data_IF_325341175105
#
_entry.id   IF_325341175105
#
_cell.length_a   1.000
_cell.length_b   1.000
_cell.length_c   1.000
_cell.angle_alpha   90.00
_cell.angle_beta   90.00
_cell.angle_gamma   90.00
#
_symmetry.space_group_name_H-M   'P 1'
#
loop_
_entity.id
_entity.type
_entity.pdbx_description
1 polymer ?
#
# COMPACT_ATOMS: atom_id res chain seq x y z
N UNK A 1 -5.79 -7.52 -24.34
CA UNK A 1 -6.51 -7.28 -22.90
C UNK A 1 -6.90 -5.70 -23.08
N UNK A 2 -7.25 -4.99 -22.90
CA UNK A 2 -7.37 -3.60 -22.47
C UNK A 2 -8.38 -3.53 -20.88
N UNK A 3 -7.56 -2.83 -20.03
CA UNK A 3 -8.14 -2.15 -19.20
C UNK A 3 -8.86 -0.49 -19.01
N UNK A 4 -9.53 -0.57 -18.13
CA UNK A 4 -9.90 1.22 -18.27
C UNK A 4 -8.78 2.49 -18.12
N UNK A 5 -9.05 3.27 -18.02
CA UNK A 5 -8.38 4.56 -18.02
C UNK A 5 -7.50 4.43 -17.32
N UNK A 6 -6.23 5.63 -17.16
CA UNK A 6 -5.03 5.22 -16.21
C UNK A 6 -5.20 4.29 -15.29
N UNK A 7 -4.52 3.47 -15.29
CA UNK A 7 -3.97 1.95 -14.76
C UNK A 7 -2.82 2.22 -13.88
N UNK A 8 -2.93 2.36 -12.29
CA UNK A 8 -1.77 2.84 -11.74
C UNK A 8 -1.16 1.85 -10.90
N UNK A 9 -2.02 0.88 -10.12
CA UNK A 9 -1.45 -0.61 -9.79
C UNK A 9 -2.08 -1.98 -9.53
N UNK A 10 -1.15 -2.70 -9.84
CA UNK A 10 -1.74 -4.20 -9.94
C UNK A 10 -1.47 -4.85 -8.88
N UNK A 11 -2.45 -5.90 -8.23
CA UNK A 11 -2.54 -6.77 -7.20
C UNK A 11 -2.85 -8.26 -7.72
N UNK A 12 -2.43 -9.48 -7.54
CA UNK A 12 -2.73 -10.68 -7.47
C UNK A 12 -3.11 -11.42 -6.38
N UNK A 13 -4.67 -11.74 -6.73
CA UNK A 13 -4.60 -12.92 -5.58
C UNK A 13 -3.95 -13.92 -4.82
N UNK A 14 -3.78 -14.04 -3.50
CA UNK A 14 -3.20 -15.38 -2.94
C UNK A 14 -3.10 -16.65 -3.46
N UNK A 15 -4.26 -16.67 -4.05
CA UNK A 15 -4.76 -18.18 -5.05
C UNK A 15 -4.15 -18.26 -6.20
N UNK A 16 -3.83 -17.21 -6.91
CA UNK A 16 -3.54 -17.03 -7.52
C UNK A 16 -4.50 -16.87 -9.35
N UNK A 17 -6.12 -16.53 -8.89
CA UNK A 17 -7.24 -16.60 -9.81
C UNK A 17 -7.21 -15.85 -10.57
N UNK A 18 -7.22 -14.02 -9.99
CA UNK A 18 -7.34 -13.34 -10.17
C UNK A 18 -6.15 -12.32 -10.02
N UNK A 19 -5.96 -11.24 -10.96
CA UNK A 19 -4.97 -10.13 -10.81
C UNK A 19 -6.20 -8.71 -10.83
N UNK A 20 -6.11 -7.63 -9.79
CA UNK A 20 -7.01 -6.56 -9.96
C UNK A 20 -5.91 -5.65 -10.40
N UNK A 21 -6.93 -4.37 -10.96
CA UNK A 21 -5.89 -2.93 -11.46
C UNK A 21 -6.85 -2.01 -11.09
N UNK A 22 -6.39 -1.14 -10.34
CA UNK A 22 -7.01 0.13 -10.20
C UNK A 22 -6.76 1.11 -10.85
N UNK A 23 -7.87 1.33 -11.76
CA UNK A 23 -8.41 2.46 -13.07
C UNK A 23 -8.67 3.80 -12.24
N UNK A 24 -7.88 5.04 -12.24
CA UNK A 24 -8.09 5.81 -11.52
C UNK A 24 -9.19 6.86 -11.72
N UNK A 25 -8.73 7.53 -13.10
CA UNK A 25 -9.76 7.95 -13.90
C UNK A 25 -11.05 7.95 -13.88
N UNK A 26 -11.71 6.28 -13.94
CA UNK A 26 -12.92 5.60 -14.26
C UNK A 26 -13.31 5.00 -12.75
N UNK A 27 -12.33 5.24 -11.45
CA UNK A 27 -13.44 5.43 -9.93
C UNK A 27 -13.22 3.58 -9.83
N UNK A 28 -12.69 2.44 -10.20
CA UNK A 28 -13.05 1.43 -10.46
C UNK A 28 -12.04 0.55 -10.55
N UNK A 29 -11.95 -0.87 -10.56
CA UNK A 29 -10.77 -2.19 -10.10
C UNK A 29 -11.35 -2.51 -11.26
N UNK A 30 -10.54 -3.03 -12.13
CA UNK A 30 -10.47 -4.39 -12.90
C UNK A 30 -10.53 -5.46 -12.27
N UNK A 31 -10.73 -6.35 -12.97
CA UNK A 31 -10.49 -8.04 -12.67
C UNK A 31 -10.75 -8.55 -13.32
N UNK A 32 -9.19 -9.33 -13.35
CA UNK A 32 -8.39 -10.33 -14.37
C UNK A 32 -8.37 -11.28 -14.31
N UNK A 33 -9.21 -12.30 -14.92
CA UNK A 33 -9.07 -13.74 -14.84
C UNK A 33 -7.26 -14.54 -15.49
N UNK A 34 -6.69 -14.74 -14.60
CA UNK A 34 -5.14 -15.41 -15.20
C UNK A 34 -5.21 -16.24 -15.29
N UNK A 35 -5.94 -17.41 -15.44
CA UNK A 35 -6.22 -18.22 -16.99
C UNK A 35 -6.37 -17.85 -18.04
N UNK A 36 -7.19 -17.18 -18.53
CA UNK A 36 -7.51 -16.61 -19.80
C UNK A 36 -6.92 -15.00 -19.94
N UNK A 37 -6.51 -14.96 -19.35
CA UNK A 37 -5.78 -12.76 -19.10
C UNK A 37 -6.72 -11.91 -19.91
N UNK A 38 -7.80 -12.55 -19.52
CA UNK A 38 -9.29 -11.42 -20.00
C UNK A 38 -9.81 -10.78 -18.28
N UNK A 39 -10.29 -9.47 -18.55
CA UNK A 39 -11.05 -8.59 -17.84
C UNK A 39 -12.22 -9.42 -18.16
N UNK A 40 -12.67 -9.84 -16.66
CA UNK A 40 -13.84 -10.50 -16.35
C UNK A 40 -15.23 -9.67 -15.39
N UNK A 41 -14.49 -8.42 -14.98
CA UNK A 41 -15.44 -7.95 -14.76
C UNK A 41 -14.82 -6.23 -13.93
N UNK A 42 -15.24 -5.35 -13.83
CA UNK A 42 -15.06 -3.82 -13.01
C UNK A 42 -16.22 -3.97 -11.93
N UNK A 43 -15.33 -3.67 -10.79
CA UNK A 43 -15.75 -3.01 -9.30
C UNK A 43 -16.16 -2.42 -8.89
N UNK A 44 -16.82 -0.74 -8.98
CA UNK A 44 -16.92 0.64 -9.00
C UNK A 44 -16.27 0.64 -7.51
N UNK A 45 -15.29 1.65 -7.29
CA UNK A 45 -14.80 2.34 -6.18
C UNK A 45 -14.93 3.55 -5.82
N UNK A 46 -14.02 4.25 -5.31
CA UNK A 46 -14.77 5.57 -5.06
C UNK A 46 -13.67 6.74 -5.78
N UNK A 47 -13.60 7.70 -5.46
CA UNK A 47 -12.79 9.16 -6.33
C UNK A 47 -11.40 8.49 -6.62
N UNK A 48 -10.92 8.27 -7.64
CA UNK A 48 -9.20 7.95 -7.82
C UNK A 48 -9.03 6.67 -7.25
N UNK A 49 -9.27 6.07 -7.31
CA UNK A 49 -8.18 4.56 -6.69
C UNK A 49 -6.69 4.05 -7.17
N UNK A 50 -6.17 4.09 -6.21
CA UNK A 50 -4.92 4.24 -6.63
C UNK A 50 -3.93 2.77 -5.91
N UNK A 51 -3.11 2.68 -5.32
CA UNK A 51 -2.23 1.58 -4.76
C UNK A 51 -3.17 1.01 -3.64
N UNK A 52 -3.17 -0.27 -3.23
CA UNK A 52 -4.05 -1.22 -2.79
C UNK A 52 -3.14 -2.94 -1.89
N UNK A 53 -4.15 -3.28 -1.63
CA UNK A 53 -3.54 -4.54 -1.13
C UNK A 53 -4.47 -6.01 -0.72
N UNK A 54 -4.44 -6.94 -1.26
CA UNK A 54 -5.35 -7.56 -0.45
C UNK A 54 -5.12 -9.05 0.23
N UNK A 55 -6.39 -8.82 1.56
CA UNK A 55 -5.83 -10.03 2.05
C UNK A 55 -5.48 -11.17 2.39
N UNK A 56 -5.05 -12.23 2.83
CA UNK A 56 -4.08 -13.27 2.68
C UNK A 56 -4.94 -14.62 2.52
N UNK A 57 -6.38 -14.12 2.77
CA UNK A 57 -7.28 -15.18 2.71
C UNK A 57 -7.99 -15.26 0.97
N UNK A 58 -7.83 -14.18 0.10
CA UNK A 58 -7.77 -13.62 -0.87
C UNK A 58 -9.48 -13.17 -0.84
N UNK A 59 -9.84 -12.72 0.08
CA UNK A 59 -11.60 -12.26 0.44
C UNK A 59 -11.78 -10.83 0.10
N UNK A 60 -10.56 -10.06 0.78
CA UNK A 60 -10.94 -8.76 0.42
C UNK A 60 -9.95 -7.86 -0.15
N UNK A 61 -10.01 -6.67 -0.94
CA UNK A 61 -9.54 -5.77 -1.63
C UNK A 61 -9.54 -4.16 -1.00
N UNK A 62 -8.29 -3.54 -0.68
CA UNK A 62 -8.70 -2.29 0.27
C UNK A 62 -8.14 -1.20 -0.69
N UNK A 63 -8.82 -0.53 -1.85
CA UNK A 63 -8.21 0.11 -2.13
C UNK A 63 -8.18 1.73 -1.88
N UNK A 64 -6.82 2.59 -1.93
CA UNK A 64 -6.75 3.83 -1.63
C UNK A 64 -7.59 4.23 -2.34
N UNK A 65 -8.54 5.53 -1.58
CA UNK A 65 -8.86 6.62 -3.18
C UNK A 65 -8.49 7.59 -2.79
N UNK A 66 -7.34 8.36 -3.67
CA UNK A 66 -6.21 9.41 -3.42
C UNK A 66 -7.40 10.44 -3.37
N UNK A 67 -8.56 10.21 -4.78
CA UNK A 67 -9.25 11.47 -4.85
C UNK A 67 -10.40 12.35 -3.31
N UNK A 68 -11.16 11.26 -2.77
CA UNK A 68 -11.94 11.52 -1.90
C UNK A 68 -11.33 11.03 -0.43
N UNK A 69 -10.26 10.71 -0.12
CA UNK A 69 -9.74 10.55 1.61
C UNK A 69 -10.32 9.43 2.13
N UNK A 70 -10.35 8.61 1.47
CA UNK A 70 -11.43 6.70 1.83
C UNK A 70 -10.58 6.39 1.69
N UNK A 71 -10.68 4.58 1.80
CA UNK A 71 -10.54 3.65 1.54
C UNK A 71 -11.93 2.71 0.95
N UNK A 72 -12.01 2.03 -0.17
CA UNK A 72 -12.71 1.45 -0.47
C UNK A 72 -12.44 -0.45 0.13
N UNK A 73 -13.20 -1.21 0.70
CA UNK A 73 -13.21 -2.54 1.15
C UNK A 73 -14.25 -3.13 -0.34
N UNK A 74 -13.65 -3.92 -0.52
CA UNK A 74 -13.84 -4.66 -2.13
C UNK A 74 -13.82 -6.43 -1.48
N UNK A 75 -15.72 -7.29 -0.83
CA UNK A 75 -15.47 -8.68 -1.32
C UNK A 75 -15.09 -9.19 -2.86
N UNK A 76 -14.31 -10.11 -2.91
CA UNK A 76 -13.96 -10.54 -3.83
C UNK A 76 -14.61 -12.17 -4.53
N UNK A 77 -15.32 -12.36 -3.54
CA UNK A 77 -16.81 -13.33 -3.38
C UNK A 77 -17.76 -12.96 -4.43
N UNK A 78 -18.55 -11.82 -3.62
CA UNK A 78 -19.23 -11.02 -4.18
C UNK A 78 -19.02 -9.94 -5.43
N UNK A 79 -17.70 -9.53 -5.28
CA UNK A 79 -17.06 -8.50 -6.42
C UNK A 79 -18.02 -7.10 -6.43
N UNK A 80 -18.09 -6.87 -5.11
CA UNK A 80 -18.77 -5.79 -4.38
C UNK A 80 -18.38 -5.07 -3.82
N UNK A 81 -17.77 -3.25 -3.63
CA UNK A 81 -17.80 -2.78 -2.50
C UNK A 81 -18.47 -3.10 -1.55
N UNK A 82 -17.95 -3.44 -0.50
CA UNK A 82 -19.10 -3.80 0.80
C UNK A 82 -18.97 -2.83 2.12
N UNK A 83 -18.21 -1.94 1.89
CA UNK A 83 -17.42 -0.78 2.73
C UNK A 83 -16.83 0.38 2.63
N UNK A 84 -16.70 1.51 3.21
CA UNK A 84 -16.14 2.69 2.92
C UNK A 84 -15.65 3.33 4.10
N UNK A 85 -13.99 3.53 4.09
CA UNK A 85 -13.31 3.69 5.63
C UNK A 85 -12.93 5.29 5.25
N UNK A 86 -13.16 6.02 5.58
CA UNK A 86 -12.32 7.57 5.80
C UNK A 86 -11.28 7.47 6.91
N UNK A 87 -9.90 7.60 6.16
CA UNK A 87 -8.55 6.97 6.43
C UNK A 87 -7.67 8.29 7.26
N UNK A 88 -7.77 9.57 6.30
CA UNK A 88 -7.35 10.79 6.41
C UNK A 88 -6.43 11.45 4.93
N UNK A 89 -6.19 12.32 4.78
CA UNK A 89 -5.98 12.63 3.54
C UNK A 89 -5.15 12.57 2.22
N UNK A 90 -5.66 12.60 1.47
CA UNK A 90 -4.73 12.06 0.10
C UNK A 90 -4.02 10.60 0.01
N UNK A 91 -4.56 9.23 0.42
CA UNK A 91 -3.99 7.83 0.69
C UNK A 91 -3.76 7.64 -0.69
N UNK A 92 -2.32 6.91 -0.73
CA UNK A 92 -1.52 6.54 -2.02
C UNK A 92 -1.84 5.07 -1.81
N UNK A 93 -1.23 4.51 -0.73
CA UNK A 93 -1.73 2.94 -0.80
C UNK A 93 -1.91 2.41 0.30
N UNK A 94 -2.15 1.04 0.25
CA UNK A 94 -2.84 0.12 1.61
C UNK A 94 -1.68 -0.91 1.58
N UNK A 95 -1.76 -1.40 3.03
CA UNK A 95 -0.77 -2.77 3.53
C UNK A 95 -1.82 -3.31 4.33
N UNK A 96 -2.02 -4.84 4.33
CA UNK A 96 -2.78 -5.43 4.89
C UNK A 96 -1.85 -6.56 5.97
N UNK A 97 -2.14 -6.58 7.53
CA UNK A 97 -1.38 -7.81 8.36
C UNK A 97 -2.02 -9.02 7.43
N UNK A 98 -1.30 -10.15 8.24
CA UNK A 98 -1.49 -11.41 7.42
C UNK A 98 -2.74 -11.59 7.67
N UNK A 99 -3.28 -11.42 9.50
CA UNK A 99 -3.87 -12.23 10.10
C UNK A 99 -5.60 -11.42 9.87
N UNK A 100 -5.04 -10.45 8.83
CA UNK A 100 -6.75 -9.35 7.76
C UNK A 100 -6.79 -8.73 8.75
N UNK A 101 -6.35 -8.53 9.87
CA UNK A 101 -7.28 -7.31 11.47
C UNK A 101 -6.19 -5.99 11.68
N UNK A 102 -5.15 -5.06 10.88
CA UNK A 102 -4.88 -3.96 10.95
C UNK A 102 -4.44 -4.07 9.57
N UNK A 103 -5.14 -2.89 9.02
CA UNK A 103 -5.10 -2.02 8.07
C UNK A 103 -3.74 -0.73 7.92
N UNK A 104 -3.03 -0.95 7.17
CA UNK A 104 -2.25 0.47 7.04
C UNK A 104 -2.49 1.35 5.84
N UNK A 105 -2.47 2.52 6.08
CA UNK A 105 -2.53 3.30 4.69
C UNK A 105 -1.63 4.64 5.26
N UNK A 106 -0.93 5.15 3.82
CA UNK A 106 0.04 6.26 3.40
C UNK A 106 -0.85 7.33 3.44
N UNK A 107 -0.59 8.55 4.25
CA UNK A 107 -1.54 9.52 3.98
C UNK A 107 -0.40 10.56 3.39
N UNK A 108 -0.62 10.77 2.10
CA UNK A 108 0.48 11.77 1.26
C UNK A 108 0.18 13.15 1.99
N UNK A 109 -0.45 13.93 1.83
CA UNK A 109 -0.57 15.24 2.15
C UNK A 109 -0.64 15.70 4.14
N UNK A 110 -0.71 14.68 4.59
CA UNK A 110 -0.01 14.25 6.20
C UNK A 110 1.12 13.87 6.49
N UNK A 111 2.02 13.24 5.81
CA UNK A 111 3.20 12.82 6.15
C UNK A 111 2.68 11.97 7.06
N UNK A 112 1.88 10.85 7.02
CA UNK A 112 1.79 10.08 8.13
C UNK A 112 1.65 8.69 7.02
N UNK A 113 1.82 7.43 8.27
CA UNK A 113 0.93 6.23 8.25
C UNK A 113 0.09 6.12 9.26
N UNK A 114 -1.49 6.08 8.46
CA UNK A 114 -2.73 5.40 9.57
C UNK A 114 -2.45 4.16 9.58
N UNK A 115 -2.76 3.54 10.94
CA UNK A 115 -2.71 2.06 11.09
C UNK A 115 -4.77 2.12 11.92
N UNK A 116 -5.28 1.22 11.08
CA UNK A 116 -6.59 0.83 11.64
C UNK A 116 -6.83 -0.45 12.08
N UNK A 117 -7.15 -0.55 12.98
CA UNK A 117 -8.00 -1.83 13.11
C UNK A 117 -9.56 -1.88 12.91
N UNK A 118 -9.51 -3.32 11.90
CA UNK A 118 -10.65 -3.39 10.95
C UNK A 118 -11.83 -3.57 11.86
N UNK A 119 -11.88 -4.25 13.11
CA UNK A 119 -12.70 -4.60 13.31
C UNK A 119 -13.64 -3.28 14.55
N UNK A 120 -13.24 -2.53 15.06
CA UNK A 120 -13.43 -1.53 15.82
C UNK A 120 -13.35 -0.64 14.99
N UNK A 121 -12.58 0.07 13.95
CA UNK A 121 -12.76 0.92 13.32
C UNK A 121 -11.41 1.96 13.69
N UNK A 122 -10.84 1.46 14.86
CA UNK A 122 -10.17 2.91 15.36
C UNK A 122 -8.85 3.03 14.92
N UNK A 123 -8.56 4.30 14.42
CA UNK A 123 -7.31 4.91 13.95
C UNK A 123 -6.21 5.08 15.23
N UNK A 124 -4.83 5.24 14.11
CA UNK A 124 -4.02 5.79 15.01
C UNK A 124 -2.84 6.16 13.99
N UNK A 125 -2.64 7.61 14.25
CA UNK A 125 -1.35 8.24 12.79
C UNK A 125 -0.42 8.03 13.36
N UNK A 126 0.73 7.58 12.49
CA UNK A 126 2.36 7.55 13.08
C UNK A 126 2.76 8.98 11.70
N UNK A 127 3.31 9.49 12.12
CA UNK A 127 4.22 10.38 11.43
C UNK A 127 5.25 9.83 10.76
N UNK A 128 5.26 10.07 9.60
CA UNK A 128 6.85 9.64 8.64
C UNK A 128 7.17 10.82 8.03
N UNK A 129 8.21 10.02 6.90
CA UNK A 129 8.87 11.13 6.04
C UNK A 129 8.02 11.85 4.93
N UNK A 130 8.60 12.99 4.66
CA UNK A 130 7.52 13.88 3.64
C UNK A 130 7.27 12.89 2.39
N UNK A 131 6.10 13.22 1.89
CA UNK A 131 5.24 12.59 0.90
C UNK A 131 5.24 11.38 0.80
N UNK A 132 4.66 10.59 1.97
CA UNK A 132 4.27 9.20 1.75
C UNK A 132 4.33 8.36 0.49
N UNK A 133 4.23 7.68 -0.26
CA UNK A 133 4.05 6.96 -1.69
C UNK A 133 3.19 5.85 -1.11
N UNK A 134 4.45 4.75 -1.30
CA UNK A 134 4.42 2.69 -1.05
C UNK A 134 4.30 2.91 0.40
N UNK A 135 3.20 2.21 0.95
CA UNK A 135 3.77 1.03 2.39
C UNK A 135 4.54 -0.22 1.61
N UNK A 136 5.07 -1.25 2.19
CA UNK A 136 5.27 -2.62 2.16
C UNK A 136 5.42 -2.84 3.73
N UNK A 137 4.14 -4.15 3.65
CA UNK A 137 4.07 -4.74 4.85
C UNK A 137 5.07 -5.94 4.97
N UNK A 138 6.12 -6.20 5.67
CA UNK A 138 6.67 -7.14 5.81
C UNK A 138 5.88 -8.73 6.17
N UNK A 139 6.34 -9.54 5.74
CA UNK A 139 5.94 -10.95 6.27
C UNK A 139 5.84 -11.40 7.10
N UNK A 140 6.20 -11.16 8.56
CA UNK A 140 6.26 -11.14 9.53
C UNK A 140 4.99 -10.34 10.33
N UNK A 141 4.84 -9.39 9.60
CA UNK A 141 3.34 -8.21 10.26
C UNK A 141 4.47 -7.38 11.51
N UNK A 142 5.52 -7.95 11.80
CA UNK A 142 6.32 -7.09 12.69
C UNK A 142 6.21 -5.17 12.47
N UNK A 143 6.66 -5.21 10.98
CA UNK A 143 7.41 -4.11 10.73
C UNK A 143 6.67 -3.71 9.25
N UNK A 144 6.32 -2.43 9.01
CA UNK A 144 5.74 -1.75 7.57
C UNK A 144 7.20 -0.74 7.14
N UNK A 145 7.60 -0.69 6.05
CA UNK A 145 8.33 0.34 5.20
C UNK A 145 7.38 1.12 4.21
N UNK A 146 7.74 2.51 4.66
CA UNK A 146 7.13 3.75 4.05
C UNK A 146 7.82 3.96 3.19
N UNK A 147 8.26 4.61 1.54
CA UNK A 147 8.80 4.93 0.77
C UNK A 147 7.98 6.22 1.06
N UNK A 148 9.18 7.71 1.33
CA UNK A 148 8.75 9.03 0.99
C UNK A 148 9.76 9.29 -0.14
N UNK A 149 8.29 9.81 -1.06
CA UNK A 149 8.56 10.20 -2.20
C UNK A 149 9.38 11.94 -2.91
N UNK A 150 9.26 12.17 -1.48
CA UNK A 150 9.57 13.72 -1.78
C UNK A 150 8.01 14.37 -2.08
N UNK A 151 8.59 15.89 -1.77
CA UNK A 151 7.20 16.52 -2.76
C UNK A 151 7.92 18.04 -3.59
N UNK A 152 7.46 18.44 -4.30
CA UNK A 152 8.24 20.05 -5.13
C UNK A 152 8.57 20.72 -4.57
N UNK A 153 8.38 20.75 -2.64
CA UNK A 153 8.77 21.86 -1.76
C UNK A 153 10.10 21.46 -1.36
N UNK A 154 9.99 20.05 -0.95
CA UNK A 154 10.74 19.92 -0.35
C UNK A 154 11.56 18.11 -0.63
N UNK A 155 12.90 17.99 -0.20
CA UNK A 155 13.50 16.82 -0.47
C UNK A 155 13.28 15.48 0.42
N UNK A 156 13.05 14.34 -0.01
CA UNK A 156 12.89 12.93 1.46
C UNK A 156 14.00 11.81 0.49
N UNK A 157 15.26 11.57 1.37
CA UNK A 157 15.97 10.56 0.50
C UNK A 157 15.70 9.30 1.77
N UNK A 158 14.21 8.54 2.10
CA UNK A 158 14.43 8.13 2.88
C UNK A 158 12.94 6.94 2.73
N UNK A 159 13.24 5.52 3.29
CA UNK A 159 12.55 4.59 3.81
C UNK A 159 12.07 4.59 5.17
N UNK A 160 10.79 5.20 5.98
CA UNK A 160 10.50 5.06 6.97
C UNK A 160 10.23 3.32 7.59
N UNK A 161 10.83 2.97 8.52
CA UNK A 161 10.36 1.33 9.34
C UNK A 161 9.60 2.08 10.40
N UNK A 162 8.38 1.25 10.63
CA UNK A 162 7.69 1.35 11.36
C UNK A 162 7.53 -0.38 12.18
N UNK A 163 7.06 -0.11 13.30
CA UNK A 163 6.85 -1.16 13.65
C UNK A 163 4.95 -0.65 14.34
N UNK A 164 4.56 -1.78 14.00
CA UNK A 164 3.27 -1.66 13.60
C UNK A 164 2.67 -2.17 15.55
N UNK A 165 3.09 -2.93 16.01
CA UNK A 165 2.37 -3.25 17.49
C UNK A 165 2.90 -1.95 18.07
N UNK A 166 4.15 -1.30 18.48
CA UNK A 166 4.48 -0.03 18.80
C UNK A 166 3.84 0.74 18.03
N UNK A 167 3.44 0.95 17.17
CA UNK A 167 2.77 2.45 16.28
C UNK A 167 3.72 3.18 15.93
N UNK A 168 4.98 3.44 16.12
CA UNK A 168 6.11 3.99 16.03
C UNK A 168 7.27 3.84 14.59
N UNK A 169 7.70 4.68 14.23
CA UNK A 169 9.03 4.70 13.41
C UNK A 169 9.66 4.38 14.51
N UNK A 170 10.65 3.35 13.96
CA UNK A 170 11.83 2.78 14.78
C UNK A 170 13.07 3.10 14.03
N UNK A 171 13.11 3.33 12.50
CA UNK A 171 14.26 3.48 11.96
C UNK A 171 13.85 4.50 10.28
N UNK A 172 15.00 5.71 10.51
CA UNK A 172 14.82 5.59 9.34
C UNK A 172 16.15 5.27 8.07
N UNK A 173 15.72 4.56 6.72
CA UNK A 173 16.37 4.59 6.30
C UNK A 173 16.63 5.33 5.20
N UNK A 174 17.87 5.65 4.72
CA UNK A 174 18.38 6.79 3.62
C UNK A 174 18.73 5.76 2.13
N UNK A 175 17.80 6.46 0.97
CA UNK A 175 18.30 6.17 0.14
C UNK A 175 18.62 6.95 -1.17
N UNK A 176 18.18 6.83 -2.63
CA UNK A 176 18.22 7.75 -3.54
C UNK A 176 16.76 8.85 -3.15
N UNK A 177 17.17 9.78 -3.95
CA UNK A 177 16.36 10.78 -4.31
C UNK A 177 14.79 10.35 -4.86
N UNK A 178 13.84 10.84 -4.47
CA UNK A 178 12.23 10.06 -4.66
C UNK A 178 12.25 8.96 -4.28
N UNK A 179 12.11 8.44 -3.42
CA UNK A 179 11.91 6.81 -2.89
C UNK A 179 10.31 6.69 -3.50
N UNK A 180 10.14 5.95 -3.94
CA UNK A 180 8.55 5.80 -4.16
C UNK A 180 8.43 4.37 -4.23
N UNK A 181 8.66 3.07 -4.87
CA UNK A 181 8.42 1.81 -4.53
C UNK A 181 9.51 1.17 -3.57
N UNK A 182 8.63 0.75 -2.94
CA UNK A 182 9.51 -0.26 -1.60
C UNK A 182 8.61 -1.98 -1.94
N UNK A 183 9.67 -2.77 -1.60
CA UNK A 183 9.50 -3.98 -1.16
C UNK A 183 10.40 -4.99 -0.37
N UNK A 184 10.33 -6.07 0.58
CA UNK A 184 11.18 -6.76 1.64
C UNK A 184 11.30 -8.08 0.83
N UNK A 185 12.48 -8.97 1.37
CA UNK A 185 12.68 -9.97 1.14
C UNK A 185 12.38 -11.02 1.76
N UNK A 186 11.65 -12.37 1.18
CA UNK A 186 10.81 -13.46 1.74
C UNK A 186 11.64 -13.35 3.20
N UNK A 187 13.20 -13.47 3.18
CA UNK A 187 13.94 -13.36 4.39
C UNK A 187 13.82 -12.52 5.26
N UNK A 188 13.29 -11.45 4.87
CA UNK A 188 13.75 -10.51 6.10
C UNK A 188 14.87 -9.40 6.08
N UNK A 189 16.18 -10.07 5.21
CA UNK A 189 17.25 -9.38 5.51
C UNK A 189 17.31 -7.98 4.37
N UNK A 190 16.35 -8.09 3.44
CA UNK A 190 16.85 -7.10 2.49
C UNK A 190 15.31 -6.03 2.17
N UNK A 191 15.64 -4.77 2.14
CA UNK A 191 14.64 -3.85 1.11
C UNK A 191 14.99 -3.41 0.22
N UNK A 192 14.35 -3.35 -1.00
CA UNK A 192 14.50 -2.92 -1.98
C UNK A 192 13.76 -1.95 -2.76
N UNK A 193 14.34 -0.78 -3.19
CA UNK A 193 13.42 0.68 -3.30
C UNK A 193 14.23 1.55 -4.76
N UNK A 194 13.03 1.74 -5.18
CA UNK A 194 12.79 2.59 -6.44
C UNK A 194 13.10 4.13 -6.45
N UNK A 195 13.90 4.80 -6.98
CA UNK A 195 14.23 6.32 -6.64
C UNK A 195 13.93 6.93 -7.93
N UNK A 196 12.70 8.10 -8.10
CA UNK A 196 12.17 8.45 -9.16
C UNK A 196 13.25 9.13 -10.17
N UNK A 197 14.15 10.34 -9.24
CA UNK A 197 15.40 10.65 -9.91
C UNK A 197 16.78 10.25 -10.35
N UNK A 198 16.90 8.82 -9.35
CA UNK A 198 18.37 8.49 -9.86
C UNK A 198 18.17 6.41 -10.01
N UNK A 199 19.41 6.24 -10.54
CA UNK A 199 19.00 4.62 -10.23
C UNK A 199 18.66 4.19 -9.23
N UNK A 200 17.84 3.12 -8.84
CA UNK A 200 17.55 1.95 -8.19
C UNK A 200 18.39 1.60 -7.48
N UNK A 201 18.54 1.46 -6.13
CA UNK A 201 18.95 1.32 -4.86
C UNK A 201 18.48 -0.31 -3.93
N UNK A 202 20.03 -1.44 -3.51
CA UNK A 202 19.33 -1.89 -2.41
C UNK A 202 20.08 -1.83 -1.53
N UNK A 203 19.13 -1.88 0.16
CA UNK A 203 19.67 -1.78 1.22
C UNK A 203 19.73 -2.55 2.07
N UNK A 204 20.59 -3.07 2.76
CA UNK A 204 20.63 -4.89 3.68
C UNK A 204 19.64 -3.85 5.11
N UNK A 205 18.93 -4.26 5.42
CA UNK A 205 18.56 -4.12 7.08
C UNK A 205 19.81 -4.78 7.75
N UNK A 206 20.33 -3.85 8.63
CA UNK A 206 21.01 -4.53 9.89
C UNK A 206 20.40 -6.19 11.12
N UNK A 207 21.34 -6.58 11.04
CA UNK A 207 20.81 -7.64 12.00
C UNK A 207 20.77 -6.86 13.15
N UNK A 208 19.58 -6.99 14.35
CA UNK A 208 19.28 -6.55 15.63
C UNK A 208 20.53 -6.96 15.92
N UNK A 209 21.25 -6.20 16.37
CA UNK A 209 22.11 -6.34 17.11
C UNK A 209 21.35 -6.68 18.89
N UNK A 210 21.26 -8.03 19.21
CA UNK A 210 21.05 -8.29 20.46
C UNK A 210 22.20 -8.19 21.62
N UNK A 211 22.19 -6.96 22.15
CA UNK A 211 23.11 -6.85 23.87
C UNK A 211 22.43 -7.96 24.75
#
# INVERSE_FOLDING_TARGET
MKVENHPVHIVFTENGKYALVANNEDNNVSVIDMASYSVTQTIPTRKGPHGFRISKDSKYAYIANMGEDSVSVLNLETMKEEKKMKVGSTPVTTGITSDGKTLVVTLNAENSLTIVDLASGKVNKVPVGQGPAQVYMDSDDTFAYVANQETKDALSHSVSKINIKAKKVVAAIETGKGAHGVVTSPDHKYVFVTNMCLKTRLVSLPKNKTK
#
